data_IF_915187755541
#
_entry.id   IF_915187755541
#
_cell.length_a   1.000
_cell.length_b   1.000
_cell.length_c   1.000
_cell.angle_alpha   90.00
_cell.angle_beta   90.00
_cell.angle_gamma   90.00
#
_symmetry.space_group_name_H-M   'P 1'
#
loop_
_entity.id
_entity.type
_entity.pdbx_description
1 polymer ?
#
# COMPACT_ATOMS: atom_id res chain seq x y z
N UNK A 1 -10.61 -52.85 24.29
CA UNK A 1 -10.56 -51.90 23.60
C UNK A 1 -9.83 -52.80 22.05
N UNK A 2 -10.55 -52.88 21.30
CA UNK A 2 -10.47 -53.98 20.04
C UNK A 2 -8.83 -53.03 18.81
N UNK A 3 -8.01 -54.18 19.05
CA UNK A 3 -6.79 -53.39 18.48
C UNK A 3 -7.42 -53.29 16.65
N UNK A 4 -6.85 -52.16 16.08
CA UNK A 4 -7.15 -52.03 15.01
C UNK A 4 -6.21 -52.01 13.61
N UNK A 5 -6.57 -53.11 12.83
CA UNK A 5 -5.90 -53.32 11.49
C UNK A 5 -4.91 -52.18 11.15
N UNK A 6 -3.66 -52.73 10.78
CA UNK A 6 -2.92 -51.62 9.72
C UNK A 6 -3.44 -51.25 8.97
N UNK A 7 -3.65 -50.50 8.59
CA UNK A 7 -3.82 -49.68 6.85
C UNK A 7 -5.09 -49.14 6.67
N UNK A 8 -6.64 -48.84 7.72
CA UNK A 8 -7.59 -48.34 7.54
C UNK A 8 -7.65 -47.14 7.91
N UNK A 9 -7.96 -45.84 7.29
CA UNK A 9 -8.20 -44.55 7.79
C UNK A 9 -8.53 -44.24 8.99
N UNK A 10 -8.04 -43.11 9.96
CA UNK A 10 -9.16 -42.79 11.62
C UNK A 10 -10.55 -42.76 10.48
N UNK A 11 -11.55 -42.54 11.33
CA UNK A 11 -13.12 -42.43 11.34
C UNK A 11 -13.04 -40.63 10.98
N UNK A 12 -13.89 -40.72 9.81
CA UNK A 12 -14.09 -39.37 9.39
C UNK A 12 -13.03 -38.41 8.73
N UNK A 13 -11.87 -39.61 8.30
CA UNK A 13 -11.22 -38.90 7.35
C UNK A 13 -11.72 -38.67 5.46
N UNK A 14 -11.91 -37.32 5.77
CA UNK A 14 -12.63 -37.32 4.12
C UNK A 14 -11.35 -36.95 2.71
N UNK A 15 -10.08 -36.86 2.93
CA UNK A 15 -8.88 -36.82 2.07
C UNK A 15 -7.89 -38.16 2.15
N UNK A 16 -7.35 -38.29 0.91
CA UNK A 16 -6.04 -39.26 1.18
C UNK A 16 -4.88 -38.13 1.27
N UNK A 17 -4.03 -39.22 1.76
CA UNK A 17 -2.77 -38.35 2.22
C UNK A 17 -2.32 -37.71 0.98
N UNK A 18 -1.98 -38.36 -0.53
CA UNK A 18 -1.69 -37.71 -1.52
C UNK A 18 -2.41 -36.37 -1.75
N UNK A 19 -4.00 -36.55 -2.01
CA UNK A 19 -4.77 -35.10 -2.02
C UNK A 19 -4.78 -34.51 -0.66
N UNK A 20 -4.08 -34.42 0.52
CA UNK A 20 -3.58 -33.52 1.43
C UNK A 20 -2.59 -32.48 0.72
N UNK A 21 -1.15 -33.19 0.39
CA UNK A 21 -0.50 -32.81 -0.14
C UNK A 21 -0.46 -31.94 -1.13
N UNK A 22 -1.42 -32.56 -2.08
CA UNK A 22 -1.81 -31.75 -3.58
C UNK A 22 -2.35 -30.23 -3.32
N UNK A 23 -2.88 -30.57 -2.07
CA UNK A 23 -3.65 -28.99 -1.68
C UNK A 23 -2.87 -28.35 -1.18
N UNK A 24 -2.08 -28.95 -0.01
CA UNK A 24 -1.24 -28.25 0.56
C UNK A 24 -0.03 -27.38 -0.34
N UNK A 25 0.44 -27.78 -1.29
CA UNK A 25 1.09 -27.10 -2.53
C UNK A 25 -0.32 -26.16 -2.85
N UNK A 26 -0.97 -26.42 -3.61
CA UNK A 26 -2.08 -25.09 -3.99
C UNK A 26 -2.12 -24.75 -3.09
N UNK A 27 -2.75 -24.43 -1.95
CA UNK A 27 -2.77 -23.59 -0.85
C UNK A 27 -1.41 -22.38 -0.53
N UNK A 28 -0.22 -23.08 -0.42
CA UNK A 28 1.08 -22.13 -0.20
C UNK A 28 1.11 -21.43 -1.39
N UNK A 29 0.99 -21.90 -2.69
CA UNK A 29 1.02 -21.14 -3.90
C UNK A 29 0.62 -20.02 -4.66
N UNK A 30 -0.97 -20.14 -4.02
CA UNK A 30 -2.13 -19.34 -4.27
C UNK A 30 -2.61 -18.41 -3.54
N UNK A 31 -3.10 -19.66 -1.83
CA UNK A 31 -3.83 -19.00 -1.16
C UNK A 31 -5.13 -18.69 -1.33
N UNK A 32 -6.30 -19.13 -0.59
CA UNK A 32 -7.66 -18.23 -0.81
C UNK A 32 -8.13 -18.92 -1.65
N UNK A 33 -9.29 -17.92 -2.33
CA UNK A 33 -10.16 -18.05 -3.51
C UNK A 33 -9.25 -18.27 -4.91
N UNK A 34 -8.05 -18.20 -5.04
CA UNK A 34 -7.04 -18.57 -5.85
C UNK A 34 -6.61 -19.90 -6.75
N UNK A 35 -6.77 -20.46 -5.11
CA UNK A 35 -6.16 -21.62 -4.74
C UNK A 35 -7.34 -22.87 -5.05
N UNK A 36 -8.93 -21.97 -4.54
CA UNK A 36 -9.74 -22.92 -4.66
C UNK A 36 -10.11 -23.14 -6.27
N UNK A 37 -10.05 -21.76 -7.18
CA UNK A 37 -10.27 -22.22 -8.79
C UNK A 37 -8.94 -23.12 -9.06
N UNK A 38 -7.63 -23.38 -8.68
CA UNK A 38 -7.14 -23.82 -9.06
C UNK A 38 -7.47 -25.72 -8.79
N UNK A 39 -7.58 -25.38 -7.51
CA UNK A 39 -8.25 -26.89 -6.95
C UNK A 39 -9.09 -27.38 -7.77
N UNK A 40 -10.45 -26.93 -7.90
CA UNK A 40 -11.54 -26.89 -8.92
C UNK A 40 -11.02 -27.32 -10.37
N UNK A 41 -10.26 -27.02 -10.93
CA UNK A 41 -9.85 -26.93 -12.06
C UNK A 41 -8.76 -28.59 -12.00
N UNK A 42 -8.55 -28.99 -10.76
CA UNK A 42 -7.50 -30.22 -10.71
C UNK A 42 -8.62 -31.23 -10.56
N UNK A 43 -9.92 -30.82 -10.43
CA UNK A 43 -10.92 -31.64 -9.52
C UNK A 43 -10.62 -32.19 -8.47
N UNK A 44 -10.66 -31.33 -7.28
CA UNK A 44 -10.36 -31.24 -6.20
C UNK A 44 -11.60 -30.43 -5.41
N UNK A 45 -12.29 -31.25 -4.53
CA UNK A 45 -13.75 -30.05 -3.80
C UNK A 45 -12.70 -30.06 -2.41
N UNK A 46 -12.02 -28.85 -2.59
CA UNK A 46 -11.75 -28.23 -1.64
C UNK A 46 -12.09 -26.43 -1.41
N UNK A 47 -13.24 -26.04 -0.30
CA UNK A 47 -13.28 -24.76 -0.49
C UNK A 47 -11.61 -23.94 0.57
N UNK A 48 -12.30 -22.78 0.44
CA UNK A 48 -11.14 -21.50 0.73
C UNK A 48 -10.64 -21.87 1.92
N UNK A 49 -11.15 -22.32 2.70
CA UNK A 49 -11.83 -21.96 4.71
C UNK A 49 -10.62 -24.07 4.35
N UNK A 50 -10.64 -24.94 3.43
CA UNK A 50 -10.16 -25.80 3.80
C UNK A 50 -8.66 -25.50 3.32
N UNK A 51 -8.34 -25.01 2.26
CA UNK A 51 -6.91 -24.80 2.01
C UNK A 51 -6.40 -23.79 2.91
N UNK A 52 -6.65 -22.91 3.79
CA UNK A 52 -5.91 -22.10 4.90
C UNK A 52 -6.14 -22.90 5.92
N UNK A 53 -6.58 -23.86 6.43
CA UNK A 53 -6.72 -24.74 7.15
C UNK A 53 -5.80 -25.78 7.03
N UNK A 54 -5.70 -26.38 6.10
CA UNK A 54 -4.50 -27.09 5.62
C UNK A 54 -2.98 -26.23 5.70
N UNK A 55 -2.66 -25.43 5.15
CA UNK A 55 -1.61 -24.30 5.98
C UNK A 55 -1.56 -23.92 6.93
N UNK A 56 -2.41 -23.36 7.58
CA UNK A 56 -1.89 -23.53 8.82
C UNK A 56 -2.04 -24.58 9.58
N UNK A 57 -1.85 -26.19 9.18
CA UNK A 57 -1.83 -26.95 9.94
C UNK A 57 -0.20 -27.74 9.50
N UNK A 58 0.24 -27.01 8.41
CA UNK A 58 2.03 -27.46 8.31
C UNK A 58 2.51 -27.12 9.25
N UNK A 59 3.53 -27.78 9.51
CA UNK A 59 4.76 -27.48 10.46
C UNK A 59 5.56 -26.19 9.82
N UNK A 60 5.93 -25.02 10.91
CA UNK A 60 6.66 -24.36 10.27
C UNK A 60 7.63 -24.88 9.83
N UNK A 61 8.46 -24.05 8.75
CA UNK A 61 9.97 -24.77 8.45
C UNK A 61 10.90 -24.39 9.32
N UNK A 62 11.59 -25.62 9.56
CA UNK A 62 12.95 -25.62 10.64
C UNK A 62 14.17 -24.30 10.15
N UNK A 63 14.58 -23.20 10.94
CA UNK A 63 15.68 -22.69 10.78
C UNK A 63 16.72 -22.41 11.52
N UNK A 64 17.80 -22.53 11.09
CA UNK A 64 19.06 -22.01 12.52
C UNK A 64 18.79 -20.59 12.35
N UNK A 65 19.56 -19.99 13.12
CA UNK A 65 19.96 -18.98 13.75
C UNK A 65 21.29 -18.61 12.48
N UNK A 66 20.46 -17.00 11.88
CA UNK A 66 20.90 -17.17 10.43
C UNK A 66 22.31 -15.51 11.18
N UNK A 67 23.36 -16.07 10.75
CA UNK A 67 24.48 -15.47 10.53
C UNK A 67 24.01 -13.59 10.09
N UNK A 68 23.62 -13.62 9.46
CA UNK A 68 23.36 -11.88 8.57
C UNK A 68 21.53 -12.01 9.21
N UNK A 69 21.34 -11.12 9.82
CA UNK A 69 19.57 -10.87 9.95
C UNK A 69 19.17 -9.92 9.28
N UNK A 70 18.43 -9.66 8.64
CA UNK A 70 17.66 -8.36 7.93
C UNK A 70 16.58 -8.51 9.05
N UNK A 71 16.35 -6.87 9.30
CA UNK A 71 15.16 -6.80 9.90
C UNK A 71 13.86 -5.67 9.70
N UNK A 72 13.29 -5.63 9.21
CA UNK A 72 12.14 -4.89 8.42
C UNK A 72 10.41 -4.99 8.70
N UNK A 73 9.38 -3.94 8.61
CA UNK A 73 8.15 -3.31 8.84
C UNK A 73 7.79 -4.22 7.64
N UNK A 74 6.56 -5.01 8.30
CA UNK A 74 5.46 -5.93 7.60
C UNK A 74 4.56 -5.33 7.81
N UNK A 75 3.73 -4.34 6.61
CA UNK A 75 2.36 -3.86 7.18
C UNK A 75 1.27 -4.78 6.65
N UNK A 76 0.35 -5.19 7.93
CA UNK A 76 -0.73 -5.75 8.07
C UNK A 76 -2.05 -4.94 7.50
N UNK A 77 -2.84 -5.80 7.24
CA UNK A 77 -4.29 -5.14 7.07
C UNK A 77 -3.72 -4.05 6.23
N UNK A 78 -3.50 -3.82 4.86
CA UNK A 78 -3.51 -2.01 4.09
C UNK A 78 -2.43 -1.46 4.86
N UNK A 79 -1.55 -1.72 5.78
CA UNK A 79 -0.42 -1.09 6.44
C UNK A 79 -1.29 -0.36 7.44
N UNK A 80 -2.44 -0.42 8.49
CA UNK A 80 -3.22 -0.63 9.51
C UNK A 80 -1.97 -0.78 10.63
N UNK A 81 -1.77 -1.68 10.35
CA UNK A 81 -0.93 -2.74 11.85
C UNK A 81 0.54 -2.77 11.32
N UNK A 82 1.28 -3.44 11.87
CA UNK A 82 2.98 -3.44 11.85
C UNK A 82 3.18 -4.28 12.62
N UNK A 83 3.89 -5.62 12.08
CA UNK A 83 4.72 -6.13 12.59
C UNK A 83 6.33 -6.01 12.02
N UNK A 84 7.27 -6.95 12.67
CA UNK A 84 8.33 -6.63 12.13
C UNK A 84 8.55 -8.28 11.53
N UNK A 85 9.00 -8.27 9.87
CA UNK A 85 10.08 -9.37 9.43
C UNK A 85 11.02 -9.51 9.59
N UNK A 86 11.57 -11.02 9.76
CA UNK A 86 13.20 -11.19 10.46
C UNK A 86 13.18 -12.31 9.02
N UNK A 87 14.45 -11.74 8.75
CA UNK A 87 15.14 -12.92 6.91
C UNK A 87 16.23 -12.80 7.49
N UNK A 88 16.61 -13.91 6.79
CA UNK A 88 18.05 -14.64 6.51
C UNK A 88 18.58 -14.06 5.57
N UNK A 89 19.26 -12.77 5.26
CA UNK A 89 19.77 -12.16 4.40
C UNK A 89 20.28 -13.35 3.11
N UNK A 90 21.66 -14.11 3.71
CA UNK A 90 22.57 -15.11 3.08
C UNK A 90 21.16 -16.04 2.58
N UNK A 91 20.35 -16.62 2.66
CA UNK A 91 19.74 -17.69 2.31
C UNK A 91 18.14 -17.39 1.58
N UNK A 92 17.83 -15.46 1.52
CA UNK A 92 17.21 -15.18 0.93
C UNK A 92 15.99 -15.91 1.79
N UNK A 93 15.68 -15.93 3.47
CA UNK A 93 13.92 -16.58 3.49
C UNK A 93 13.69 -15.80 4.52
N UNK A 94 12.64 -15.76 4.73
CA UNK A 94 11.38 -15.06 5.98
C UNK A 94 11.96 -16.32 7.18
N UNK A 95 12.17 -15.96 8.32
CA UNK A 95 12.45 -16.71 9.36
C UNK A 95 11.60 -16.12 10.44
N UNK A 96 11.08 -15.10 10.63
CA UNK A 96 10.32 -15.43 11.67
C UNK A 96 9.55 -13.75 11.33
N UNK A 97 7.76 -13.88 12.35
CA UNK A 97 7.25 -12.41 12.17
C UNK A 97 6.84 -12.39 13.51
N UNK A 98 7.36 -11.33 13.99
CA UNK A 98 6.99 -10.43 15.16
C UNK A 98 5.79 -9.60 15.10
N UNK A 99 4.67 -9.77 16.53
CA UNK A 99 3.63 -9.09 16.07
C UNK A 99 3.33 -7.87 16.00
N UNK A 100 5.03 -7.07 16.57
CA UNK A 100 4.56 -5.56 16.40
C UNK A 100 6.02 -5.15 16.01
N UNK A 101 6.29 -3.99 16.01
CA UNK A 101 7.52 -2.78 15.46
C UNK A 101 8.50 -2.52 16.63
N UNK A 102 8.04 -2.94 18.20
CA UNK A 102 8.57 -2.85 19.17
C UNK A 102 9.70 -2.91 19.51
N UNK A 103 10.86 -2.66 20.25
CA UNK A 103 12.51 -3.12 20.23
C UNK A 103 11.91 -4.35 21.29
N UNK A 104 11.54 -4.36 22.14
CA UNK A 104 11.03 -5.70 23.01
C UNK A 104 11.17 -7.02 22.64
N UNK A 105 10.24 -7.57 21.71
CA UNK A 105 9.87 -8.66 21.29
C UNK A 105 11.32 -9.04 20.08
N UNK A 106 12.06 -7.93 19.09
CA UNK A 106 13.09 -8.52 18.58
C UNK A 106 14.15 -8.52 19.74
N UNK A 107 14.59 -7.83 21.01
CA UNK A 107 15.70 -8.13 22.19
C UNK A 107 15.22 -9.43 22.59
N UNK A 108 14.08 -10.42 22.56
CA UNK A 108 13.53 -11.59 23.09
C UNK A 108 13.50 -12.32 22.29
N UNK A 109 13.64 -12.43 20.93
CA UNK A 109 14.28 -13.03 19.54
C UNK A 109 15.49 -13.28 19.66
N UNK A 110 15.81 -12.44 19.49
CA UNK A 110 17.96 -12.72 19.90
C UNK A 110 18.11 -13.28 20.35
N UNK A 111 17.91 -13.28 21.83
CA UNK A 111 18.38 -13.46 23.46
C UNK A 111 18.01 -15.15 23.06
N UNK A 112 16.80 -15.47 22.54
CA UNK A 112 16.56 -17.26 22.11
C UNK A 112 17.34 -17.58 21.11
N UNK A 113 18.03 -16.84 20.44
CA UNK A 113 18.43 -17.31 18.87
C UNK A 113 19.72 -16.69 18.99
N UNK A 114 21.12 -17.09 19.59
CA UNK A 114 22.52 -16.70 19.63
C UNK A 114 22.93 -16.89 18.37
N UNK A 115 24.01 -16.16 18.14
CA UNK A 115 24.99 -16.51 17.07
C UNK A 115 24.26 -15.50 15.77
N UNK A 116 23.66 -14.43 16.02
CA UNK A 116 23.50 -13.10 14.70
C UNK A 116 24.86 -12.45 14.86
N UNK A 117 25.77 -12.61 13.83
CA UNK A 117 26.45 -11.28 13.69
C UNK A 117 26.78 -10.06 13.19
N UNK A 118 25.60 -10.04 12.39
CA UNK A 118 25.06 -8.75 11.74
C UNK A 118 23.56 -8.70 11.44
N UNK A 119 23.07 -7.36 11.73
CA UNK A 119 22.05 -7.02 11.82
C UNK A 119 21.83 -5.75 11.02
N UNK A 120 21.38 -6.04 9.42
CA UNK A 120 20.47 -5.37 8.60
C UNK A 120 19.14 -5.03 8.81
N UNK A 121 19.24 -3.44 9.20
CA UNK A 121 17.91 -2.95 9.36
C UNK A 121 17.85 -1.60 8.64
N UNK A 122 16.49 -1.26 8.98
CA UNK A 122 15.89 -0.15 8.50
C UNK A 122 16.66 1.20 9.56
N UNK A 123 16.30 2.52 9.20
CA UNK A 123 16.92 3.55 10.29
C UNK A 123 15.79 3.36 11.47
N UNK A 124 14.63 2.80 11.91
CA UNK A 124 13.93 2.96 12.84
C UNK A 124 14.87 2.83 14.35
N UNK A 125 14.51 3.81 15.02
CA UNK A 125 14.97 4.13 16.60
C UNK A 125 14.84 2.17 17.50
N UNK A 126 13.23 1.89 17.58
CA UNK A 126 12.96 0.75 18.02
C UNK A 126 14.01 -0.41 17.93
N UNK A 127 14.54 -0.81 16.19
CA UNK A 127 15.38 -1.71 15.83
C UNK A 127 16.97 -1.64 16.15
N UNK A 128 16.74 -0.26 16.06
CA UNK A 128 18.44 0.37 16.68
C UNK A 128 18.36 -0.06 17.94
N UNK A 129 17.40 -0.36 19.01
CA UNK A 129 17.65 -0.26 20.25
C UNK A 129 17.19 -2.03 20.49
N UNK A 130 16.24 -2.45 20.23
CA UNK A 130 16.71 -4.11 20.03
C UNK A 130 17.47 -4.46 19.85
N UNK A 131 18.52 -4.21 18.97
CA UNK A 131 19.96 -5.05 18.46
C UNK A 131 20.55 -4.71 19.30
N UNK A 132 21.01 -3.42 20.32
CA UNK A 132 22.17 -2.91 20.78
C UNK A 132 21.47 -4.02 21.94
N UNK A 133 19.91 -4.05 22.50
CA UNK A 133 19.85 -4.57 23.77
C UNK A 133 19.93 -6.51 23.88
N UNK A 134 19.47 -6.64 22.60
CA UNK A 134 19.36 -8.54 22.09
C UNK A 134 20.78 -8.89 21.67
N UNK A 135 21.24 -8.52 20.56
CA UNK A 135 22.15 -8.59 20.49
C UNK A 135 23.49 -8.05 20.16
N UNK A 136 24.38 -8.01 21.54
CA UNK A 136 25.26 -6.23 21.80
C UNK A 136 26.78 -6.76 20.92
N UNK A 137 27.24 -7.25 20.88
CA UNK A 137 28.30 -7.44 19.76
C UNK A 137 28.28 -7.93 18.02
N UNK A 138 26.48 -7.56 18.06
CA UNK A 138 25.77 -7.70 16.51
C UNK A 138 26.31 -6.49 15.75
N UNK A 139 27.22 -6.41 14.31
CA UNK A 139 27.31 -5.41 13.42
C UNK A 139 25.97 -5.26 13.15
N UNK A 140 26.08 -3.72 13.10
CA UNK A 140 24.26 -3.06 12.47
C UNK A 140 24.70 -2.37 11.54
N UNK A 141 24.12 -2.93 10.28
CA UNK A 141 24.00 -2.07 8.93
C UNK A 141 22.49 -1.70 8.97
N UNK A 142 22.99 -0.49 8.06
CA UNK A 142 22.20 0.68 7.20
C UNK A 142 21.42 -0.51 5.90
N UNK A 143 19.90 -0.79 6.09
CA UNK A 143 19.18 -1.31 5.10
C UNK A 143 19.67 -0.62 3.33
N UNK A 144 19.98 -1.01 2.82
CA UNK A 144 20.50 -0.20 1.56
C UNK A 144 19.41 0.51 0.77
N UNK A 145 18.40 -0.42 1.03
CA UNK A 145 16.70 0.38 -0.03
C UNK A 145 16.22 1.70 0.56
N UNK A 146 16.28 1.48 1.98
CA UNK A 146 16.25 2.78 2.54
C UNK A 146 16.91 4.01 2.81
N UNK A 147 18.52 3.46 2.47
CA UNK A 147 19.23 4.77 2.27
C UNK A 147 19.17 5.70 0.84
N UNK A 148 19.29 4.38 -0.19
CA UNK A 148 18.45 5.43 -1.44
C UNK A 148 16.82 6.03 -1.74
N UNK A 149 16.30 5.29 -0.77
CA UNK A 149 14.87 6.37 -0.51
C UNK A 149 15.09 7.52 0.00
N UNK A 150 15.90 6.97 0.93
CA UNK A 150 15.64 8.71 1.60
C UNK A 150 16.66 10.08 0.90
N UNK A 151 17.62 9.50 0.23
CA UNK A 151 18.78 9.93 -0.73
C UNK A 151 17.59 10.54 -2.25
N UNK A 152 16.90 9.65 -2.72
CA UNK A 152 15.77 10.27 -3.77
C UNK A 152 14.84 11.37 -3.21
N UNK A 153 14.12 10.61 -1.68
CA UNK A 153 13.09 11.61 -1.27
C UNK A 153 14.16 13.59 -1.04
N UNK A 154 15.28 13.04 -0.54
CA UNK A 154 15.56 14.43 -0.19
C UNK A 154 16.44 15.42 -1.36
N UNK A 155 16.56 14.48 -2.56
CA UNK A 155 16.82 15.06 -3.79
C UNK A 155 15.42 15.79 -4.27
N UNK A 156 14.63 15.40 -4.52
CA UNK A 156 13.08 15.51 -4.94
C UNK A 156 12.52 16.90 -3.96
N UNK A 157 12.86 16.83 -2.83
CA UNK A 157 12.59 17.74 -1.94
C UNK A 157 13.02 19.23 -2.57
N UNK A 158 14.35 19.26 -2.04
CA UNK A 158 15.48 20.13 -2.59
C UNK A 158 14.80 20.75 -4.14
N UNK A 159 14.76 20.01 -5.34
CA UNK A 159 14.46 20.03 -6.19
C UNK A 159 13.11 20.98 -6.36
N UNK A 160 12.30 20.44 -5.53
CA UNK A 160 11.13 21.23 -4.89
C UNK A 160 10.85 22.21 -4.95
N UNK A 161 12.05 22.79 -4.05
CA UNK A 161 12.12 23.87 -3.28
C UNK A 161 13.02 24.75 -4.03
N UNK A 162 13.70 24.22 -4.80
CA UNK A 162 14.56 25.12 -5.59
C UNK A 162 14.05 25.59 -6.96
N UNK A 163 13.11 24.89 -7.70
CA UNK A 163 12.45 24.88 -8.85
C UNK A 163 12.36 26.33 -9.71
N UNK A 164 12.40 27.20 -8.72
CA UNK A 164 12.17 28.59 -9.94
C UNK A 164 13.56 28.92 -10.13
N UNK A 165 15.01 28.17 -9.02
CA UNK A 165 16.27 28.79 -9.84
C UNK A 165 16.53 27.85 -11.11
N UNK A 166 15.82 26.77 -11.17
CA UNK A 166 15.70 26.19 -12.54
C UNK A 166 14.91 26.34 -13.34
N UNK A 167 14.04 27.68 -13.40
CA UNK A 167 13.45 27.95 -14.54
C UNK A 167 14.55 28.79 -15.60
N UNK A 168 14.96 28.46 -16.28
CA UNK A 168 15.42 29.62 -17.57
C UNK A 168 14.82 30.69 -17.64
N UNK A 169 15.10 32.02 -17.17
CA UNK A 169 14.95 33.56 -17.59
C UNK A 169 14.42 33.67 -18.84
N UNK A 170 12.98 33.70 -19.08
CA UNK A 170 12.43 34.08 -20.35
C UNK A 170 13.31 35.26 -20.76
N UNK A 171 13.34 35.00 -21.97
CA UNK A 171 14.07 36.30 -22.53
C UNK A 171 12.88 37.66 -22.09
N UNK A 172 13.82 38.70 -21.73
CA UNK A 172 12.32 39.33 -21.28
C UNK A 172 12.02 40.81 -22.57
N UNK A 173 10.82 40.18 -23.19
CA UNK A 173 10.30 41.02 -24.07
C UNK A 173 9.15 41.74 -23.60
N UNK A 174 9.34 43.28 -22.97
CA UNK A 174 8.75 44.25 -22.90
C UNK A 174 7.07 44.21 -22.58
N UNK A 175 7.03 45.02 -21.29
CA UNK A 175 5.88 45.32 -20.75
C UNK A 175 5.77 46.88 -20.75
N UNK A 176 4.63 47.76 -20.40
CA UNK A 176 2.99 47.32 -20.49
C UNK A 176 1.69 47.83 -21.28
N UNK A 177 1.08 47.25 -21.98
CA UNK A 177 -0.02 47.72 -22.27
C UNK A 177 -1.29 47.79 -21.37
N UNK A 178 -1.85 48.64 -20.55
CA UNK A 178 -2.75 49.07 -19.47
C UNK A 178 -3.90 48.80 -20.38
N UNK A 179 -5.08 48.00 -19.99
CA UNK A 179 -6.42 47.84 -19.67
C UNK A 179 -6.98 46.95 -18.17
N UNK A 180 -8.18 48.02 -17.61
CA UNK A 180 -8.63 47.80 -16.46
C UNK A 180 -9.29 46.68 -16.31
N UNK A 181 -9.90 46.20 -14.91
CA UNK A 181 -10.54 44.79 -14.94
C UNK A 181 -11.81 45.69 -15.18
N UNK A 182 -13.01 44.52 -16.37
CA UNK A 182 -14.29 44.39 -16.06
C UNK A 182 -14.98 43.21 -14.94
N UNK A 183 -16.02 43.20 -14.36
CA UNK A 183 -16.15 42.60 -13.57
C UNK A 183 -17.85 41.79 -14.59
N UNK A 184 -16.86 40.47 -14.80
CA UNK A 184 -18.02 39.65 -15.56
C UNK A 184 -17.80 38.45 -15.09
N UNK A 185 -18.13 37.22 -14.33
CA UNK A 185 -17.87 35.97 -14.07
C UNK A 185 -17.95 35.29 -15.45
N UNK A 186 -16.91 34.63 -16.29
CA UNK A 186 -17.56 33.94 -17.16
C UNK A 186 -18.17 32.37 -17.07
N UNK A 187 -19.13 31.97 -16.82
CA UNK A 187 -19.66 30.45 -16.70
C UNK A 187 -18.73 29.98 -17.79
N UNK A 188 -18.00 29.29 -17.89
CA UNK A 188 -17.06 27.92 -18.12
C UNK A 188 -17.92 26.73 -18.24
N UNK A 189 -18.61 26.87 -19.54
CA UNK A 189 -19.15 25.38 -20.65
C UNK A 189 -17.79 25.55 -20.84
N UNK A 190 -16.80 24.83 -20.20
CA UNK A 190 -15.24 24.37 -20.90
C UNK A 190 -14.93 22.21 -21.17
N UNK A 191 -15.39 22.17 -21.94
CA UNK A 191 -14.87 20.57 -22.18
C UNK A 191 -13.97 20.24 -21.37
N UNK A 192 -13.66 18.94 -20.87
CA UNK A 192 -12.14 18.86 -20.38
C UNK A 192 -11.33 18.63 -21.32
N UNK A 193 -10.44 19.42 -22.01
CA UNK A 193 -9.42 19.40 -23.02
C UNK A 193 -8.16 18.72 -22.33
N UNK A 194 -7.97 17.19 -22.81
CA UNK A 194 -6.71 17.20 -22.55
C UNK A 194 -6.68 15.33 -22.71
N UNK A 195 -5.46 14.87 -23.61
CA UNK A 195 -5.18 13.61 -23.65
C UNK A 195 -5.86 12.44 -22.71
N UNK A 196 -6.45 12.45 -21.56
CA UNK A 196 -6.67 11.65 -21.04
C UNK A 196 -7.99 11.67 -21.16
N UNK A 197 -8.98 12.43 -21.34
CA UNK A 197 -10.37 13.16 -21.65
C UNK A 197 -10.33 12.06 -23.32
N UNK A 198 -9.72 12.26 -24.52
CA UNK A 198 -9.50 11.88 -25.72
C UNK A 198 -9.46 10.22 -25.23
N UNK A 199 -8.18 9.37 -24.40
CA UNK A 199 -8.18 8.46 -23.97
C UNK A 199 -9.16 7.66 -23.93
N UNK A 200 -10.13 8.23 -23.10
CA UNK A 200 -11.23 7.66 -22.48
C UNK A 200 -12.08 7.86 -23.74
N UNK A 201 -12.64 8.92 -24.39
CA UNK A 201 -13.23 8.82 -25.65
C UNK A 201 -13.26 7.44 -26.32
N UNK A 202 -11.82 7.75 -26.67
CA UNK A 202 -10.97 6.45 -27.58
C UNK A 202 -11.33 5.10 -27.22
N UNK A 203 -11.14 5.03 -25.63
CA UNK A 203 -11.58 3.44 -24.58
C UNK A 203 -12.93 3.13 -25.10
N UNK A 204 -13.72 4.28 -24.73
CA UNK A 204 -15.34 4.12 -25.19
C UNK A 204 -15.50 3.43 -26.49
N UNK A 205 -15.70 4.21 -27.77
CA UNK A 205 -15.61 4.15 -28.70
C UNK A 205 -15.18 2.68 -29.13
N UNK A 206 -13.87 1.84 -28.84
CA UNK A 206 -13.46 0.97 -28.69
C UNK A 206 -14.11 -0.37 -28.41
N UNK A 207 -14.86 0.31 -27.08
CA UNK A 207 -15.41 -1.15 -25.83
C UNK A 207 -17.08 -0.81 -26.74
N UNK A 208 -17.08 -0.28 -27.69
CA UNK A 208 -18.65 -0.30 -28.41
C UNK A 208 -18.30 -0.41 -30.25
N UNK A 209 -17.42 -0.77 -30.51
CA UNK A 209 -17.48 -1.23 -31.62
C UNK A 209 -16.90 -2.85 -31.31
N UNK A 210 -16.30 -3.03 -30.51
CA UNK A 210 -16.22 -4.65 -30.04
C UNK A 210 -17.68 -5.37 -29.73
N UNK A 211 -18.44 -4.53 -28.88
CA UNK A 211 -19.85 -4.90 -28.91
C UNK A 211 -20.52 -4.98 -30.08
N UNK A 212 -20.49 -4.47 -31.03
CA UNK A 212 -21.20 -4.41 -32.26
C UNK A 212 -20.84 -5.49 -33.42
N UNK A 213 -19.59 -6.22 -32.90
CA UNK A 213 -18.95 -7.06 -33.56
C UNK A 213 -19.18 -8.54 -32.91
N UNK A 214 -20.13 -8.16 -31.70
CA UNK A 214 -20.71 -10.02 -31.32
C UNK A 214 -20.06 -10.04 -30.13
N UNK A 215 -18.39 -9.65 -30.10
CA UNK A 215 -17.84 -10.13 -28.77
C UNK A 215 -18.09 -10.34 -27.47
N UNK A 216 -18.38 -11.23 -26.50
CA UNK A 216 -18.70 -11.40 -25.18
C UNK A 216 -17.44 -10.96 -24.25
N UNK A 217 -17.09 -9.91 -23.01
CA UNK A 217 -16.53 -9.75 -22.67
C UNK A 217 -16.39 -10.70 -21.34
N UNK A 218 -15.15 -11.59 -21.89
CA UNK A 218 -14.58 -12.77 -21.07
C UNK A 218 -13.08 -12.21 -20.84
N UNK A 219 -13.10 -12.17 -19.43
CA UNK A 219 -11.97 -11.78 -18.95
C UNK A 219 -11.55 -10.45 -18.44
N UNK A 220 -11.95 -9.59 -17.64
CA UNK A 220 -11.47 -8.78 -16.87
C UNK A 220 -13.24 -7.79 -16.23
N UNK A 221 -13.15 -8.12 -14.99
CA UNK A 221 -14.07 -7.40 -14.26
C UNK A 221 -13.82 -6.18 -13.73
N UNK A 222 -14.24 -4.64 -13.82
CA UNK A 222 -14.98 -4.05 -12.74
C UNK A 222 -16.25 -4.04 -13.76
N UNK A 223 -17.53 -3.82 -13.14
CA UNK A 223 -18.69 -3.86 -13.42
C UNK A 223 -18.93 -2.16 -13.58
N UNK A 224 -19.95 -1.75 -14.16
CA UNK A 224 -20.80 -0.69 -14.40
C UNK A 224 -20.30 0.10 -15.97
N UNK A 225 -20.56 -1.03 -17.25
CA UNK A 225 -20.82 -0.25 -18.40
C UNK A 225 -21.94 -1.13 -19.28
N UNK A 226 -22.40 -1.50 -18.75
CA UNK A 226 -23.82 -2.95 -18.87
C UNK A 226 -25.13 -2.09 -19.00
N UNK A 227 -25.84 -1.04 -19.76
CA UNK A 227 -27.14 -0.78 -19.60
C UNK A 227 -27.21 1.01 -19.48
N UNK A 228 -26.49 1.21 -20.08
CA UNK A 228 -26.79 3.46 -20.35
C UNK A 228 -26.86 3.48 -21.75
N UNK A 229 -27.72 4.05 -22.17
CA UNK A 229 -28.22 4.49 -23.46
C UNK A 229 -27.81 6.17 -23.69
N UNK A 230 -27.60 6.16 -22.73
CA UNK A 230 -26.94 8.14 -22.41
C UNK A 230 -25.70 8.09 -21.82
N UNK A 231 -24.85 9.14 -21.97
CA UNK A 231 -24.03 9.32 -21.54
C UNK A 231 -24.89 10.08 -20.12
N UNK A 232 -24.60 9.37 -19.26
CA UNK A 232 -24.85 10.33 -17.53
C UNK A 232 -23.44 11.55 -17.47
N UNK A 233 -24.03 12.72 -17.72
CA UNK A 233 -23.65 14.09 -17.25
C UNK A 233 -24.63 14.15 -15.80
N UNK A 234 -24.15 13.34 -14.84
CA UNK A 234 -24.09 13.44 -13.88
C UNK A 234 -23.42 13.38 -12.29
N UNK A 235 -22.64 14.75 -11.90
CA UNK A 235 -21.79 14.27 -11.06
C UNK A 235 -22.62 13.48 -10.07
N UNK A 236 -22.66 12.64 -9.05
CA UNK A 236 -22.61 12.31 -8.03
C UNK A 236 -22.35 12.80 -6.86
N UNK A 237 -22.97 13.31 -6.12
CA UNK A 237 -22.45 14.27 -4.91
C UNK A 237 -21.20 13.06 -4.19
N UNK A 238 -20.43 13.71 -3.73
CA UNK A 238 -19.27 12.52 -2.77
C UNK A 238 -20.09 11.94 -1.72
N UNK A 239 -20.30 10.72 -1.58
CA UNK A 239 -20.61 10.05 -0.55
C UNK A 239 -19.50 10.72 0.64
N UNK A 240 -20.77 11.05 2.04
CA UNK A 240 -20.33 11.34 3.20
C UNK A 240 -18.59 11.17 3.90
N UNK A 241 -17.75 11.18 3.92
CA UNK A 241 -16.75 10.27 4.39
C UNK A 241 -16.56 10.65 5.72
N UNK A 242 -16.25 9.35 6.33
CA UNK A 242 -15.86 9.04 8.13
C UNK A 242 -15.24 10.07 8.48
N UNK A 243 -14.70 11.62 8.35
CA UNK A 243 -14.02 12.15 8.62
C UNK A 243 -15.05 13.37 8.51
N UNK A 244 -16.33 13.33 8.19
CA UNK A 244 -16.95 14.49 7.41
C UNK A 244 -17.01 15.45 8.92
N UNK A 245 -17.64 14.59 9.55
CA UNK A 245 -18.60 15.02 10.95
C UNK A 245 -17.58 16.03 11.69
N UNK A 246 -16.03 15.26 11.66
CA UNK A 246 -15.28 15.81 12.29
C UNK A 246 -13.98 16.91 11.86
N UNK A 247 -14.64 17.44 10.50
CA UNK A 247 -13.79 18.65 9.71
C UNK A 247 -13.70 19.98 10.32
N UNK A 248 -14.83 20.44 11.11
CA UNK A 248 -14.94 21.48 11.33
C UNK A 248 -14.56 21.79 12.76
N UNK A 249 -14.47 20.60 13.65
CA UNK A 249 -13.43 20.50 14.63
C UNK A 249 -11.93 20.83 14.27
N UNK A 250 -11.58 19.93 13.32
CA UNK A 250 -10.38 19.62 12.68
C UNK A 250 -9.59 21.29 12.57
N UNK A 251 -10.35 22.10 11.33
CA UNK A 251 -10.72 23.25 10.92
C UNK A 251 -10.05 24.44 12.45
N UNK A 252 -11.05 24.43 13.02
CA UNK A 252 -11.15 25.35 14.26
C UNK A 252 -9.90 25.42 15.26
N UNK A 253 -9.33 24.04 15.08
CA UNK A 253 -8.10 23.51 16.02
C UNK A 253 -6.89 23.89 15.50
N UNK A 254 -7.17 23.77 14.02
CA UNK A 254 -6.06 24.12 13.35
C UNK A 254 -6.19 25.80 12.97
N UNK A 255 -7.07 26.96 13.18
CA UNK A 255 -6.97 28.18 13.35
C UNK A 255 -6.89 28.43 14.79
N UNK A 256 -7.12 27.70 15.40
CA UNK A 256 -6.11 27.82 17.17
C UNK A 256 -4.85 27.28 16.98
N UNK A 257 -3.78 27.18 16.19
CA UNK A 257 -2.43 26.87 15.83
C UNK A 257 -2.48 25.38 16.17
N UNK A 258 -3.08 24.44 16.39
CA UNK A 258 -2.85 23.41 16.57
C UNK A 258 -2.19 22.54 15.19
N UNK A 259 -1.61 22.16 14.85
CA UNK A 259 -1.29 21.64 13.51
C UNK A 259 -0.20 20.12 13.81
N UNK A 260 -0.57 19.85 14.87
CA UNK A 260 0.18 18.42 15.12
C UNK A 260 -0.84 17.34 14.93
N UNK A 261 -0.30 16.70 14.37
CA UNK A 261 -1.66 15.46 13.44
C UNK A 261 -1.53 14.47 14.72
N UNK A 262 -0.81 13.84 15.31
CA UNK A 262 -0.58 13.41 16.41
C UNK A 262 -1.30 13.65 17.55
N UNK A 263 -1.32 14.98 17.98
CA UNK A 263 -2.20 15.38 18.95
C UNK A 263 -3.68 15.63 18.65
N UNK A 264 -3.70 15.54 17.40
CA UNK A 264 -5.33 15.87 17.08
C UNK A 264 -6.19 14.57 16.51
N UNK A 265 -4.90 13.69 16.35
CA UNK A 265 -5.72 12.30 16.00
C UNK A 265 -5.74 11.81 17.54
N UNK A 266 -5.08 12.11 18.63
CA UNK A 266 -5.23 11.34 19.93
C UNK A 266 -6.41 12.03 21.00
N UNK A 267 -6.81 13.26 20.29
CA UNK A 267 -8.05 14.10 20.49
C UNK A 267 -9.64 13.33 20.05
N UNK A 268 -9.30 12.97 18.92
CA UNK A 268 -10.56 12.30 18.11
C UNK A 268 -10.43 10.90 18.71
N UNK A 269 -9.69 9.85 18.95
CA UNK A 269 -9.68 8.72 19.91
C UNK A 269 -10.21 8.63 21.47
N UNK A 270 -10.12 10.10 21.86
CA UNK A 270 -10.69 9.96 22.95
C UNK A 270 -12.17 9.83 23.04
N UNK A 271 -12.75 10.80 22.44
CA UNK A 271 -14.02 11.22 22.15
C UNK A 271 -14.38 9.86 20.98
N UNK A 272 -14.05 9.05 21.17
CA UNK A 272 -14.33 7.50 20.38
C UNK A 272 -14.80 7.43 18.87
N UNK A 273 -14.02 8.24 18.01
CA UNK A 273 -13.81 8.92 16.95
C UNK A 273 -13.48 7.70 15.63
N UNK A 274 -14.41 7.31 15.11
CA UNK A 274 -13.76 5.93 14.10
C UNK A 274 -12.82 6.88 13.00
N UNK A 275 -12.07 6.96 13.02
CA UNK A 275 -10.95 7.73 12.00
C UNK A 275 -9.70 7.54 12.84
N UNK A 276 -9.26 7.28 11.39
CA UNK A 276 -7.80 6.69 10.97
C UNK A 276 -6.67 7.82 11.26
N UNK A 277 -5.53 7.93 11.65
CA UNK A 277 -4.37 8.65 11.52
C UNK A 277 -4.11 9.35 10.11
N UNK A 278 -4.14 8.07 9.60
CA UNK A 278 -3.83 8.86 7.86
C UNK A 278 -5.29 9.80 7.41
N UNK A 279 -6.50 9.82 7.69
CA UNK A 279 -7.31 10.61 7.40
C UNK A 279 -7.47 11.85 7.87
N UNK A 280 -6.81 11.85 9.15
CA UNK A 280 -6.37 13.19 9.99
C UNK A 280 -5.31 13.92 9.03
N UNK A 281 -4.22 13.07 8.77
CA UNK A 281 -3.28 13.65 8.24
C UNK A 281 -3.39 14.84 6.94
N UNK A 282 -4.14 13.68 5.83
CA UNK A 282 -4.25 14.13 4.86
C UNK A 282 -5.48 15.38 4.85
N UNK A 283 -6.53 15.66 5.57
CA UNK A 283 -7.23 16.49 5.80
C UNK A 283 -6.57 17.66 6.83
N UNK A 284 -5.53 17.43 7.65
CA UNK A 284 -4.45 18.92 8.03
C UNK A 284 -3.94 19.09 6.55
N UNK A 285 -3.25 18.43 5.80
CA UNK A 285 -2.39 18.86 4.86
C UNK A 285 -3.37 19.38 3.73
N UNK A 286 -4.73 18.95 3.69
CA UNK A 286 -5.53 19.51 2.27
C UNK A 286 -5.98 21.41 3.09
N UNK A 287 -5.80 21.25 4.67
CA UNK A 287 -5.65 22.75 5.18
C UNK A 287 -4.77 23.65 5.27
N UNK A 288 -3.55 23.07 5.25
CA UNK A 288 -2.14 23.44 4.71
C UNK A 288 -2.12 24.36 3.17
N UNK A 289 -3.34 25.04 2.68
CA UNK A 289 -3.25 25.43 1.63
C UNK A 289 -2.28 26.20 0.84
N UNK A 290 -1.42 25.54 0.16
CA UNK A 290 -0.43 26.57 -0.67
C UNK A 290 -1.07 27.59 -1.59
N UNK A 291 -0.66 28.17 -1.97
CA UNK A 291 -1.28 29.68 -2.29
C UNK A 291 -1.73 29.21 -3.49
N UNK A 292 -2.92 30.40 -4.29
CA UNK A 292 -3.74 30.04 -5.49
C UNK A 292 -2.55 30.30 -6.63
N UNK A 293 -1.50 30.58 -6.57
CA UNK A 293 0.00 31.15 -7.51
C UNK A 293 0.72 29.82 -7.40
N UNK A 294 0.51 28.93 -7.06
CA UNK A 294 1.49 27.46 -6.98
C UNK A 294 1.84 26.93 -8.26
N UNK A 295 2.73 26.77 -9.00
CA UNK A 295 3.23 26.39 -10.38
C UNK A 295 2.30 24.84 -10.09
N UNK A 296 2.02 24.65 -11.44
CA UNK A 296 1.45 23.29 -11.95
C UNK A 296 2.30 22.34 -11.12
N UNK A 297 1.87 21.06 -10.46
CA UNK A 297 2.70 19.47 -9.84
C UNK A 297 3.60 19.19 -11.30
N UNK A 298 4.71 19.18 -10.25
CA UNK A 298 6.22 18.64 -11.26
C UNK A 298 5.52 17.15 -11.73
N UNK A 299 5.99 16.98 -13.38
CA UNK A 299 5.39 15.77 -14.21
C UNK A 299 5.95 14.66 -13.11
N UNK A 300 5.35 13.68 -13.35
CA UNK A 300 5.39 12.53 -12.25
C UNK A 300 6.67 11.15 -13.62
N UNK A 301 7.57 10.74 -12.32
CA UNK A 301 8.89 9.87 -13.45
C UNK A 301 8.56 9.02 -14.15
N UNK A 302 7.33 9.18 -14.54
CA UNK A 302 6.48 8.25 -16.20
C UNK A 302 6.48 8.91 -17.10
N UNK A 303 6.31 10.12 -16.89
CA UNK A 303 6.22 11.46 -17.55
C UNK A 303 7.74 11.94 -18.35
N UNK A 304 8.48 12.04 -17.34
CA UNK A 304 9.86 12.76 -17.70
C UNK A 304 10.62 11.17 -18.20
N UNK A 305 10.26 10.02 -18.07
CA UNK A 305 11.24 8.86 -18.62
C UNK A 305 10.48 8.80 -19.93
N UNK A 306 9.09 9.69 -20.54
CA UNK A 306 8.39 9.15 -21.62
C UNK A 306 8.91 10.51 -22.80
N UNK A 307 9.84 11.44 -21.79
CA UNK A 307 10.18 12.35 -22.65
C UNK A 307 12.09 12.36 -23.36
N UNK A 308 11.86 11.07 -22.64
CA UNK A 308 14.06 10.65 -23.22
C UNK A 308 13.64 9.40 -23.98
N UNK A 309 12.58 8.58 -25.06
CA UNK A 309 12.31 7.90 -25.65
C UNK A 309 11.59 8.70 -26.55
#
# INVERSE_FOLDING_TARGET
MPSRSPGWPPPHVRFTTRLNHALERVGLALAGRAGTRLAAQLGFGAGWMTLIRRVMALPDPRFSTPRVLGVDDFGIRRGQTYSTVLTSVEDHRVVDVLPTREAGPLVAWLIRHPGVEIICRDRAGSYAEGARRGAPDALQVADRFHLWQGLGRAVETCVAVHRDCLRNPSPSGTLPGTTRPDSGWPQSDSDPVGRQAERKKAAYALVHEMLAQGHSPAGRSPGTWAGASTPCSGTRPPHAGRLDPYKLYLERRFVEGCTGVTHLHRELLADSAPVTYQLVRAHIASLRTVPVDAPPRPPTVRQVTGWLT
#
